data_IF_753586720714
#
_entry.id   IF_753586720714
#
_cell.length_a   1.000
_cell.length_b   1.000
_cell.length_c   1.000
_cell.angle_alpha   90.00
_cell.angle_beta   90.00
_cell.angle_gamma   90.00
#
_symmetry.space_group_name_H-M   'P 1'
#
loop_
_entity.id
_entity.type
_entity.pdbx_description
1 polymer ?
#
# COMPACT_ATOMS: atom_id res chain seq x y z
N UNK A 1 31.96 2.91 -16.57
CA UNK A 1 32.81 2.36 -15.68
C UNK A 1 32.24 1.96 -14.41
N UNK A 2 32.21 0.61 -14.15
CA UNK A 2 31.65 0.16 -12.82
C UNK A 2 32.01 0.85 -11.21
N UNK A 3 31.29 1.73 -10.61
CA UNK A 3 31.48 2.25 -9.27
C UNK A 3 32.13 0.83 -8.34
N UNK A 4 33.17 0.92 -7.15
CA UNK A 4 33.41 -0.04 -6.54
C UNK A 4 32.47 0.39 -5.23
N UNK A 5 32.56 -0.88 -4.57
CA UNK A 5 31.41 -1.14 -3.91
C UNK A 5 31.99 -0.15 -2.24
N UNK A 6 33.20 0.12 -2.28
CA UNK A 6 34.24 0.75 -1.16
C UNK A 6 33.38 2.33 -1.16
N UNK A 7 33.58 2.70 -2.48
CA UNK A 7 33.16 4.35 -3.04
C UNK A 7 31.91 4.41 -2.46
N UNK A 8 31.06 3.72 -2.75
CA UNK A 8 29.51 3.80 -2.30
C UNK A 8 29.61 3.57 -0.42
N UNK A 9 30.36 3.29 -0.01
CA UNK A 9 30.19 3.20 1.31
C UNK A 9 30.23 4.67 2.38
N UNK A 10 30.80 5.65 1.66
CA UNK A 10 31.21 7.09 1.86
C UNK A 10 30.03 7.88 1.47
N UNK A 11 29.07 7.43 0.57
CA UNK A 11 27.85 8.49 0.25
C UNK A 11 26.59 7.93 1.08
N UNK A 12 26.78 7.19 1.74
CA UNK A 12 25.14 6.87 2.91
C UNK A 12 25.19 7.58 3.67
N UNK A 13 24.64 7.85 4.48
CA UNK A 13 24.51 8.56 5.84
C UNK A 13 24.34 7.54 7.12
N UNK A 14 24.80 8.12 8.19
CA UNK A 14 24.79 7.20 9.45
C UNK A 14 23.53 6.47 9.55
N UNK A 15 23.35 5.41 10.29
CA UNK A 15 22.37 4.26 9.99
C UNK A 15 21.66 4.77 11.36
N UNK A 16 21.68 5.86 12.03
CA UNK A 16 20.37 6.17 12.40
C UNK A 16 19.79 7.15 11.69
N UNK A 17 19.64 7.77 10.46
CA UNK A 17 18.74 8.24 9.62
C UNK A 17 17.66 7.78 9.10
N UNK A 18 16.42 7.24 9.64
CA UNK A 18 15.32 6.67 8.36
C UNK A 18 15.25 7.81 7.29
N UNK A 19 15.92 8.66 7.41
CA UNK A 19 15.99 9.70 6.15
C UNK A 19 16.59 9.51 4.91
N UNK A 20 17.82 8.22 5.40
CA UNK A 20 18.38 8.14 3.96
C UNK A 20 17.97 7.69 2.98
N UNK A 21 17.05 6.94 2.96
CA UNK A 21 16.30 6.20 1.81
C UNK A 21 15.39 7.49 1.04
N UNK A 22 14.22 8.12 1.93
CA UNK A 22 13.80 9.78 1.60
C UNK A 22 14.97 10.42 0.83
N UNK A 23 15.63 10.98 1.42
CA UNK A 23 16.41 11.87 0.99
C UNK A 23 16.49 11.84 -0.60
N UNK A 24 17.48 9.88 -1.30
CA UNK A 24 17.95 10.00 -2.58
C UNK A 24 16.32 10.21 -3.56
N UNK A 25 15.19 9.99 -3.09
CA UNK A 25 14.22 10.11 -3.69
C UNK A 25 13.52 12.15 -3.67
N UNK A 26 13.68 12.42 -2.58
CA UNK A 26 13.85 14.06 -2.30
C UNK A 26 14.75 15.14 -2.75
N UNK A 27 16.08 14.79 -3.02
CA UNK A 27 17.17 15.12 -3.87
C UNK A 27 17.06 15.34 -5.17
N UNK A 28 16.66 14.35 -5.41
CA UNK A 28 16.89 14.21 -7.10
C UNK A 28 15.77 15.27 -7.37
N UNK A 29 16.64 16.19 -7.87
CA UNK A 29 15.85 17.17 -8.83
C UNK A 29 16.19 16.41 -10.32
N UNK A 30 15.81 15.58 -10.32
CA UNK A 30 15.46 14.56 -11.56
C UNK A 30 14.28 16.10 -12.43
N UNK A 31 14.53 17.02 -13.25
CA UNK A 31 13.18 17.81 -14.11
C UNK A 31 12.56 16.19 -14.13
N UNK A 32 10.89 16.35 -13.51
CA UNK A 32 10.01 15.69 -14.62
C UNK A 32 10.15 15.92 -16.09
N UNK A 33 10.36 15.22 -16.66
CA UNK A 33 9.77 14.92 -18.11
C UNK A 33 8.61 14.82 -18.24
N UNK A 34 7.82 15.70 -19.08
CA UNK A 34 6.33 15.91 -19.46
C UNK A 34 6.33 14.07 -19.91
N UNK A 35 6.27 13.36 -19.72
CA UNK A 35 5.31 12.26 -20.44
C UNK A 35 4.08 12.41 -21.04
N UNK A 36 3.75 12.60 -22.09
CA UNK A 36 2.54 12.91 -23.11
C UNK A 36 1.63 11.18 -23.00
N UNK A 37 0.39 11.66 -22.52
CA UNK A 37 -0.27 10.64 -21.78
C UNK A 37 -1.25 10.00 -22.62
N UNK A 38 -0.48 8.30 -23.34
CA UNK A 38 -0.94 7.37 -23.49
C UNK A 38 -2.54 6.86 -23.51
N UNK A 39 -3.57 7.38 -23.72
CA UNK A 39 -5.13 6.97 -23.05
C UNK A 39 -5.26 5.83 -23.79
N UNK A 40 -4.59 4.92 -24.77
CA UNK A 40 -4.36 3.32 -25.15
C UNK A 40 -4.15 2.28 -24.00
N UNK A 41 -3.03 3.17 -23.13
CA UNK A 41 -2.26 2.25 -22.07
C UNK A 41 -2.98 2.63 -20.62
N UNK A 42 -2.65 1.52 -19.64
CA UNK A 42 -2.56 2.11 -18.67
C UNK A 42 -1.55 2.36 -17.97
N UNK A 43 -1.75 3.97 -17.48
CA UNK A 43 -0.38 4.40 -17.14
C UNK A 43 0.00 3.83 -15.39
N UNK A 44 -0.89 2.53 -14.81
CA UNK A 44 -0.04 1.62 -14.09
C UNK A 44 0.64 0.57 -14.45
N UNK A 45 0.13 -0.49 -15.66
CA UNK A 45 0.72 -1.50 -15.97
C UNK A 45 0.97 -1.63 -17.42
N UNK A 46 0.90 -0.96 -18.08
CA UNK A 46 0.58 -0.14 -19.32
C UNK A 46 0.06 -1.43 -20.40
N UNK A 47 -0.80 -1.98 -20.05
CA UNK A 47 -1.45 -2.64 -20.64
C UNK A 47 -2.70 -2.27 -21.93
N UNK A 48 -3.17 -2.66 -22.72
CA UNK A 48 -4.28 -1.52 -23.37
C UNK A 48 -5.32 -1.49 -22.41
N UNK A 49 -6.27 -0.34 -22.58
CA UNK A 49 -7.45 -0.47 -22.14
C UNK A 49 -8.86 -0.39 -23.39
N UNK A 50 -9.59 -0.75 -22.78
CA UNK A 50 -10.86 -0.97 -23.66
C UNK A 50 -11.62 -0.11 -23.92
N UNK A 51 -11.75 1.45 -22.62
CA UNK A 51 -12.09 1.96 -22.92
C UNK A 51 -11.74 3.36 -22.62
N UNK A 52 -12.49 4.51 -23.18
CA UNK A 52 -11.54 6.05 -23.50
C UNK A 52 -12.01 6.28 -22.49
N UNK A 53 -13.04 6.51 -21.29
CA UNK A 53 -13.71 6.93 -20.77
C UNK A 53 -12.81 6.64 -18.97
N UNK A 54 -12.12 5.90 -18.97
CA UNK A 54 -11.25 5.09 -17.83
C UNK A 54 -9.89 5.39 -18.38
N UNK A 55 -8.51 6.07 -18.19
CA UNK A 55 -7.47 5.17 -18.32
C UNK A 55 -6.80 4.07 -17.91
N UNK A 56 -7.40 3.56 -17.12
CA UNK A 56 -6.96 2.10 -16.43
C UNK A 56 -7.90 1.01 -16.73
N UNK A 57 -6.84 -0.62 -16.87
CA UNK A 57 -7.43 -1.63 -17.77
C UNK A 57 -8.63 -2.14 -16.81
N UNK A 58 -8.23 -2.22 -14.99
CA UNK A 58 -8.78 -2.71 -14.18
C UNK A 58 -9.47 -1.38 -13.04
N UNK A 59 -10.09 -2.17 -12.15
CA UNK A 59 -10.67 -1.43 -10.56
C UNK A 59 -9.09 -1.45 -9.97
N UNK A 60 -8.29 -2.66 -10.14
CA UNK A 60 -7.12 -2.68 -9.01
C UNK A 60 -6.45 -1.68 -10.00
N UNK A 61 -5.96 -1.48 -11.08
CA UNK A 61 -4.68 -0.46 -11.31
C UNK A 61 -5.10 1.25 -10.88
N UNK A 62 -6.46 1.19 -10.83
CA UNK A 62 -7.13 2.39 -10.88
C UNK A 62 -6.91 3.00 -9.45
N UNK A 63 -7.60 1.69 -8.28
CA UNK A 63 -7.08 1.98 -6.88
C UNK A 63 -5.48 2.33 -6.50
N UNK A 64 -5.08 1.25 -7.28
CA UNK A 64 -3.40 1.33 -6.65
C UNK A 64 -2.89 2.99 -7.04
N UNK A 65 -3.30 3.25 -8.85
CA UNK A 65 -2.71 4.51 -8.68
C UNK A 65 -3.24 5.59 -8.27
N UNK A 66 -5.03 5.57 -7.41
CA UNK A 66 -4.98 6.67 -6.51
C UNK A 66 -4.47 6.81 -5.19
N UNK A 67 -3.78 5.30 -4.65
CA UNK A 67 -2.88 5.06 -3.33
C UNK A 67 -1.78 6.20 -3.62
N UNK A 68 -0.75 5.39 -4.84
CA UNK A 68 0.20 5.90 -5.67
C UNK A 68 0.23 7.70 -5.12
N UNK A 69 -1.24 7.88 -5.87
CA UNK A 69 -1.04 9.45 -5.58
C UNK A 69 -1.31 10.06 -4.37
N UNK A 70 -2.32 9.42 -3.58
CA UNK A 70 -2.68 10.44 -1.94
C UNK A 70 -1.52 10.11 -0.87
N UNK A 71 -0.47 9.04 -1.66
CA UNK A 71 0.75 8.89 -0.62
C UNK A 71 1.75 9.49 -0.69
N UNK A 72 1.96 9.63 -2.32
CA UNK A 72 2.89 10.69 -2.92
C UNK A 72 2.94 12.35 -2.58
N UNK A 73 1.48 12.43 -1.85
CA UNK A 73 1.04 14.49 -1.58
C UNK A 73 0.96 13.91 -0.41
N UNK A 74 0.52 13.27 0.57
CA UNK A 74 0.83 12.95 2.22
C UNK A 74 2.47 13.28 2.32
N UNK A 75 3.41 12.37 1.72
CA UNK A 75 4.95 12.62 1.81
C UNK A 75 5.15 14.11 1.07
N UNK A 76 4.68 14.81 0.32
CA UNK A 76 5.07 16.14 -0.33
C UNK A 76 4.75 17.05 0.97
N UNK A 77 2.96 17.19 1.36
CA UNK A 77 2.53 18.07 2.45
C UNK A 77 3.62 17.84 4.07
N UNK A 78 3.78 16.41 4.62
CA UNK A 78 4.23 16.06 5.29
C UNK A 78 3.46 15.07 6.03
N UNK A 79 2.27 15.72 6.00
CA UNK A 79 0.51 14.52 5.82
C UNK A 79 1.42 13.44 6.59
N UNK A 80 1.82 12.60 6.05
CA UNK A 80 2.38 11.53 6.51
C UNK A 80 3.05 11.09 7.97
N UNK A 81 2.85 12.01 8.26
CA UNK A 81 3.54 12.01 9.40
C UNK A 81 2.48 11.96 10.93
N UNK A 82 1.54 12.29 10.13
CA UNK A 82 0.01 11.82 11.19
C UNK A 82 -0.50 10.75 11.57
N UNK A 83 -0.60 10.39 12.35
CA UNK A 83 -0.84 8.82 12.97
C UNK A 83 -1.87 8.14 11.94
N UNK A 84 -3.18 8.99 12.01
CA UNK A 84 -4.44 8.98 11.61
C UNK A 84 -4.13 8.38 10.20
N UNK A 85 -3.35 9.26 9.33
CA UNK A 85 -3.38 9.22 8.08
C UNK A 85 -2.47 7.86 8.15
N UNK A 86 -1.29 8.22 8.12
CA UNK A 86 -0.50 6.20 8.02
C UNK A 86 -1.54 5.10 8.52
N UNK A 87 -2.23 5.26 9.47
CA UNK A 87 -3.67 3.88 9.59
C UNK A 87 -4.04 3.98 8.74
N UNK A 88 -4.77 4.81 7.88
CA UNK A 88 -5.73 4.91 7.06
C UNK A 88 -4.72 4.31 5.75
N UNK A 89 -3.43 4.64 5.30
CA UNK A 89 -2.67 4.42 4.18
C UNK A 89 -2.07 2.94 4.18
N UNK A 90 -2.21 2.60 5.76
CA UNK A 90 -1.29 1.44 6.17
C UNK A 90 -2.71 0.21 5.50
N UNK A 91 -3.59 0.39 6.07
CA UNK A 91 -5.02 -0.24 5.86
C UNK A 91 -5.85 -0.02 4.26
N UNK A 92 -4.96 1.17 3.56
CA UNK A 92 -5.39 0.70 2.07
C UNK A 92 -4.21 0.00 1.51
N UNK A 93 -2.98 0.16 1.64
CA UNK A 93 -1.86 -0.44 1.11
C UNK A 93 -1.69 -2.38 1.19
N UNK A 94 -2.28 -2.46 2.36
CA UNK A 94 -2.63 -3.78 3.51
C UNK A 94 -3.84 -4.71 2.00
N UNK A 95 -4.68 -3.76 1.71
CA UNK A 95 -5.98 -4.42 1.32
C UNK A 95 -5.54 -4.17 -0.11
N UNK A 96 -4.60 -3.20 -0.82
CA UNK A 96 -4.11 -3.90 -1.90
C UNK A 96 -3.52 -4.67 -2.67
N UNK A 97 -2.19 -4.91 -1.65
CA UNK A 97 -1.62 -5.86 -1.89
C UNK A 97 -1.88 -7.48 -1.42
N UNK A 98 -2.80 -7.15 -0.11
CA UNK A 98 -3.54 -8.71 0.26
C UNK A 98 -4.52 -8.92 -0.38
N UNK A 99 -4.81 -8.98 -1.67
CA UNK A 99 -6.03 -8.70 -1.75
C UNK A 99 -7.48 -8.76 -1.21
N UNK A 100 -7.33 -7.74 0.01
CA UNK A 100 -8.52 -7.07 0.98
C UNK A 100 -8.22 -8.06 1.95
N UNK A 101 -9.19 -8.29 2.87
CA UNK A 101 -9.73 -8.99 3.86
C UNK A 101 -10.56 -10.49 3.15
N UNK A 102 -10.76 -10.23 2.81
CA UNK A 102 -11.78 -11.39 1.73
C UNK A 102 -10.42 -12.45 1.26
N UNK A 103 -9.66 -11.99 0.90
CA UNK A 103 -8.51 -13.15 0.08
C UNK A 103 -7.97 -13.76 1.29
N UNK A 104 -7.95 -12.78 2.55
CA UNK A 104 -7.16 -13.51 3.78
C UNK A 104 -8.01 -14.53 4.46
N UNK A 105 -9.18 -14.26 4.46
CA UNK A 105 -10.48 -15.16 4.61
C UNK A 105 -10.47 -16.43 4.05
N UNK A 106 -10.01 -16.32 2.61
CA UNK A 106 -9.94 -17.61 2.00
C UNK A 106 -8.16 -18.39 1.88
N UNK A 107 -7.20 -17.93 2.72
CA UNK A 107 -6.24 -18.56 3.15
C UNK A 107 -6.52 -19.45 4.60
N UNK A 108 -7.57 -18.83 5.80
CA UNK A 108 -7.70 -19.53 6.46
C UNK A 108 -8.34 -20.65 6.49
N UNK A 109 -7.81 -22.06 6.78
CA UNK A 109 -8.84 -23.26 6.63
C UNK A 109 -9.92 -22.79 7.39
N UNK A 110 -10.97 -23.83 6.42
CA UNK A 110 -12.07 -23.56 7.13
C UNK A 110 -12.54 -24.39 8.39
N UNK A 111 -11.61 -25.14 8.74
CA UNK A 111 -11.30 -26.16 9.91
C UNK A 111 -10.71 -25.04 11.28
N UNK A 112 -10.05 -24.30 10.77
CA UNK A 112 -9.56 -23.37 11.69
C UNK A 112 -10.73 -22.36 11.76
N UNK A 113 -11.57 -21.45 10.62
CA UNK A 113 -12.06 -20.86 10.61
C UNK A 113 -13.61 -20.92 11.83
N UNK A 114 -14.06 -22.15 11.81
CA UNK A 114 -15.21 -22.71 13.04
C UNK A 114 -14.52 -22.74 13.82
N UNK A 115 -13.32 -23.31 14.30
CA UNK A 115 -13.03 -23.19 15.62
C UNK A 115 -12.79 -22.03 16.26
N UNK A 116 -13.02 -21.06 15.61
CA UNK A 116 -12.51 -19.57 16.21
C UNK A 116 -14.25 -18.89 16.22
N UNK A 117 -15.24 -19.37 15.37
CA UNK A 117 -16.03 -18.40 15.25
C UNK A 117 -17.06 -19.44 16.62
N UNK A 118 -16.72 -20.46 16.94
CA UNK A 118 -16.99 -21.33 18.17
C UNK A 118 -16.70 -21.33 19.34
N UNK A 119 -15.19 -20.44 19.27
CA UNK A 119 -14.63 -20.45 20.71
C UNK A 119 -14.93 -19.54 21.81
N UNK A 120 -15.45 -18.32 21.57
CA UNK A 120 -15.66 -17.63 22.72
C UNK A 120 -16.74 -16.40 22.04
N UNK A 121 -17.71 -15.96 22.64
CA UNK A 121 -18.12 -14.76 22.57
C UNK A 121 -17.68 -13.86 22.29
N UNK A 122 -17.99 -12.13 21.95
CA UNK A 122 -17.10 -11.64 21.24
C UNK A 122 -16.77 -10.95 23.39
N UNK A 123 -15.32 -10.63 22.98
CA UNK A 123 -14.85 -9.78 24.26
C UNK A 123 -15.29 -8.22 24.80
N UNK A 124 -16.11 -7.92 23.39
CA UNK A 124 -16.31 -6.15 24.05
C UNK A 124 -18.24 -6.29 24.23
N UNK A 125 -19.12 -6.89 23.21
CA UNK A 125 -20.07 -7.25 23.77
C UNK A 125 -20.82 -8.54 24.34
N UNK A 126 -20.21 -9.54 24.67
CA UNK A 126 -20.54 -10.81 25.07
C UNK A 126 -21.40 -11.63 23.97
N UNK A 127 -21.83 -11.43 22.84
CA UNK A 127 -22.61 -11.95 22.12
C UNK A 127 -22.19 -12.97 21.10
N UNK A 128 -22.50 -14.04 20.86
CA UNK A 128 -22.22 -15.00 20.16
C UNK A 128 -21.10 -14.08 18.76
N UNK A 129 -20.13 -15.05 18.31
CA UNK A 129 -19.61 -14.11 16.95
C UNK A 129 -19.67 -14.62 15.78
N UNK A 130 -20.77 -13.98 15.00
CA UNK A 130 -21.19 -14.40 13.60
C UNK A 130 -20.05 -14.09 13.13
N UNK A 131 -18.76 -13.00 13.18
CA UNK A 131 -17.59 -12.97 11.93
C UNK A 131 -16.49 -13.27 12.70
N UNK A 132 -15.30 -13.08 12.00
CA UNK A 132 -13.78 -13.08 12.00
C UNK A 132 -13.66 -11.05 12.84
N UNK A 133 -14.28 -10.21 12.38
CA UNK A 133 -14.32 -8.72 12.67
C UNK A 133 -15.27 -8.74 14.26
N UNK A 134 -15.85 -9.90 14.56
CA UNK A 134 -16.99 -9.50 15.80
C UNK A 134 -16.11 -10.12 16.71
N UNK A 135 -14.89 -11.02 16.64
CA UNK A 135 -13.50 -11.42 17.45
C UNK A 135 -12.42 -10.04 17.27
N UNK A 136 -13.27 -9.18 18.62
CA UNK A 136 -12.43 -8.10 18.37
C UNK A 136 -10.51 -8.25 18.75
N UNK A 137 -9.66 -7.92 18.22
CA UNK A 137 -8.66 -8.07 18.12
C UNK A 137 -7.92 -7.19 20.06
N UNK A 138 -7.76 -8.27 20.71
CA UNK A 138 -7.43 -7.71 21.67
C UNK A 138 -5.62 -8.02 22.14
#
# INVERSE_FOLDING_TARGET
MPVSIEELKGLLPPPDTAEGVLRLVLSSCARAETVEPNFSQCPNCDKPVASARTPYCSEFCKEMSAFVRQFRSALATGMIREQERQIAMGQKLWHLLGGGYPLRLTLIPEKTKAKLLHARPCAVCGVEAVGFDHLGSG
#
